data_IF_095155236051
#
_entry.id   IF_095155236051
#
_cell.length_a   1.000
_cell.length_b   1.000
_cell.length_c   1.000
_cell.angle_alpha   90.00
_cell.angle_beta   90.00
_cell.angle_gamma   90.00
#
_symmetry.space_group_name_H-M   'P 1'
#
loop_
_entity.id
_entity.type
_entity.pdbx_description
1 polymer ?
#
# COMPACT_ATOMS: atom_id res chain seq x y z
N UNK A 1 11.99 -5.29 -1.65
CA UNK A 1 11.37 -6.11 -2.61
C UNK A 1 11.87 -7.50 -2.66
N UNK A 2 13.06 -7.90 -2.34
CA UNK A 2 13.48 -9.22 -2.89
C UNK A 2 13.08 -10.23 -1.11
N UNK A 3 13.59 -9.68 -0.50
CA UNK A 3 13.17 -9.91 1.02
C UNK A 3 11.92 -9.42 1.30
N UNK A 4 11.03 -8.35 1.09
CA UNK A 4 9.42 -8.46 1.09
C UNK A 4 9.32 -9.68 0.41
N UNK A 5 9.10 -9.96 -0.69
CA UNK A 5 8.65 -11.61 -1.57
C UNK A 5 9.06 -12.66 -0.47
N UNK A 6 10.75 -12.93 0.12
CA UNK A 6 10.67 -13.74 0.61
C UNK A 6 9.87 -14.15 2.08
N UNK A 7 9.63 -13.03 2.57
CA UNK A 7 8.71 -12.78 3.71
C UNK A 7 7.42 -12.55 4.34
N UNK A 8 6.87 -11.75 2.61
CA UNK A 8 5.75 -11.58 3.49
C UNK A 8 4.88 -10.30 3.96
N UNK A 9 6.30 -9.74 3.64
CA UNK A 9 6.35 -8.51 4.07
C UNK A 9 6.16 -7.22 3.97
N UNK A 10 6.11 -6.13 4.38
CA UNK A 10 6.35 -4.93 3.96
C UNK A 10 7.60 -4.22 4.62
N UNK A 11 8.47 -4.29 4.08
CA UNK A 11 9.91 -3.44 4.70
C UNK A 11 10.42 -2.09 4.43
N UNK A 12 10.19 -1.93 2.78
CA UNK A 12 10.00 -0.18 2.64
C UNK A 12 8.98 0.23 2.05
N UNK A 13 8.63 1.76 2.36
CA UNK A 13 7.35 2.41 2.32
C UNK A 13 7.37 2.83 0.29
N UNK A 14 6.21 2.34 0.34
CA UNK A 14 5.76 2.68 -1.19
C UNK A 14 5.08 3.74 -1.36
N UNK A 15 5.02 4.50 -2.50
CA UNK A 15 4.21 5.96 -2.82
C UNK A 15 4.03 5.45 -4.50
N UNK A 16 2.26 5.40 -4.25
CA UNK A 16 1.77 5.84 -6.18
C UNK A 16 0.58 6.95 -5.96
N UNK A 17 0.64 7.51 -7.13
CA UNK A 17 -0.92 8.26 -7.40
C UNK A 17 -1.75 7.77 -8.22
N UNK A 18 -3.15 7.60 -7.66
CA UNK A 18 -4.17 7.34 -8.24
C UNK A 18 -5.63 8.25 -8.22
N UNK A 19 -6.38 8.09 -9.46
CA UNK A 19 -7.40 9.01 -9.68
C UNK A 19 -8.82 8.08 -9.30
N UNK A 20 -9.71 8.27 -8.31
CA UNK A 20 -10.46 7.83 -8.10
C UNK A 20 -11.84 8.53 -8.23
N UNK A 21 -13.13 8.25 -8.93
CA UNK A 21 -14.52 8.51 -9.25
C UNK A 21 -15.63 7.99 -8.48
N UNK A 22 -15.35 7.08 -7.24
CA UNK A 22 -16.42 6.08 -6.80
C UNK A 22 -16.22 5.08 -7.33
N UNK A 23 -17.04 3.99 -6.68
CA UNK A 23 -17.14 2.75 -7.68
C UNK A 23 -17.86 2.82 -8.30
N UNK A 24 -19.21 3.55 -7.96
CA UNK A 24 -19.78 3.52 -9.57
C UNK A 24 -19.65 4.48 -10.26
N UNK A 25 -18.23 5.38 -10.53
CA UNK A 25 -18.26 6.40 -11.08
C UNK A 25 -18.82 8.12 -10.78
N UNK A 26 -19.47 7.85 -9.46
CA UNK A 26 -20.63 8.19 -9.47
C UNK A 26 -19.94 10.19 -8.60
N UNK A 27 -18.26 9.98 -8.73
CA UNK A 27 -17.63 11.53 -8.56
C UNK A 27 -17.18 11.91 -9.35
N UNK A 28 -16.45 12.82 -9.99
CA UNK A 28 -15.61 13.69 -10.31
C UNK A 28 -14.42 12.99 -10.25
N UNK A 29 -13.19 12.57 -11.15
CA UNK A 29 -11.65 11.94 -10.62
C UNK A 29 -11.07 12.63 -9.52
N UNK A 30 -10.96 12.39 -8.42
CA UNK A 30 -10.01 12.52 -7.20
C UNK A 30 -9.06 12.09 -7.17
N UNK A 31 -7.83 13.11 -6.94
CA UNK A 31 -6.68 13.01 -6.85
C UNK A 31 -6.44 12.15 -5.82
N UNK A 32 -5.47 10.91 -5.44
CA UNK A 32 -5.49 10.41 -4.08
C UNK A 32 -3.66 9.97 -4.43
N UNK A 33 -3.32 10.49 -3.15
CA UNK A 33 -1.60 9.94 -2.84
C UNK A 33 -1.83 8.35 -2.02
N UNK A 34 -1.43 7.39 -2.62
CA UNK A 34 -1.48 6.20 -1.25
C UNK A 34 0.47 6.40 -1.09
N UNK A 35 -0.06 6.05 0.48
CA UNK A 35 1.61 5.86 0.89
C UNK A 35 1.59 4.35 1.67
N UNK A 36 2.12 3.07 1.14
CA UNK A 36 2.19 1.90 2.11
C UNK A 36 3.21 2.07 2.47
N UNK A 37 3.26 1.96 3.96
CA UNK A 37 3.99 2.33 4.69
C UNK A 37 4.78 0.63 6.03
N UNK A 38 5.62 0.74 6.14
CA UNK A 38 5.91 -0.46 6.82
C UNK A 38 5.15 -0.72 8.14
N UNK A 39 4.31 -1.92 8.12
CA UNK A 39 3.45 -2.48 9.96
C UNK A 39 4.58 -2.40 10.96
N UNK A 40 4.13 -2.80 11.99
CA UNK A 40 4.64 -2.58 13.48
C UNK A 40 5.54 -4.39 13.45
N UNK A 41 6.80 -4.63 14.04
CA UNK A 41 7.12 -5.91 13.76
C UNK A 41 6.48 -6.48 14.78
N UNK A 42 5.25 -7.48 14.25
CA UNK A 42 5.23 -9.05 15.57
C UNK A 42 5.77 -9.65 15.27
N UNK A 43 7.02 -10.03 15.73
CA UNK A 43 7.92 -11.52 15.66
C UNK A 43 6.90 -12.61 15.05
N UNK A 44 6.82 -13.15 14.35
CA UNK A 44 6.88 -14.62 13.90
C UNK A 44 7.57 -15.17 14.76
N UNK A 45 7.13 -15.90 16.04
CA UNK A 45 8.19 -16.97 16.44
C UNK A 45 8.06 -18.04 15.56
N UNK A 46 9.08 -18.77 15.44
CA UNK A 46 9.21 -19.82 14.53
C UNK A 46 8.28 -20.73 15.03
#
# INVERSE_FOLDING_TARGET
MEQEQERGITITSAATTAFWSGMAKQYEPHRVNIIDTPGTLTSQSK
#
